data_IF_313780339319
#
_entry.id   IF_313780339319
#
_cell.length_a   1.000
_cell.length_b   1.000
_cell.length_c   1.000
_cell.angle_alpha   90.00
_cell.angle_beta   90.00
_cell.angle_gamma   90.00
#
_symmetry.space_group_name_H-M   'P 1'
#
loop_
_entity.id
_entity.type
_entity.pdbx_description
1 polymer ?
#
# COMPACT_ATOMS: atom_id res chain seq x y z
N UNK A 1 -12.30 19.44 -5.15
CA UNK A 1 -12.34 18.04 -3.86
C UNK A 1 -11.17 16.98 -3.69
N UNK A 2 -10.67 17.57 -2.25
CA UNK A 2 -9.63 16.47 -1.66
C UNK A 2 -9.91 15.09 -2.22
N UNK A 3 -8.83 14.22 -2.33
CA UNK A 3 -9.61 12.68 -2.57
C UNK A 3 -8.21 12.07 -1.14
N UNK A 4 -9.04 11.03 -0.98
CA UNK A 4 -8.23 10.62 0.40
C UNK A 4 -8.27 9.13 -0.08
N UNK A 5 -7.20 8.29 0.32
CA UNK A 5 -7.62 6.57 0.22
C UNK A 5 -7.13 6.40 2.08
N UNK A 6 -8.09 5.38 2.47
CA UNK A 6 -7.50 4.93 3.57
C UNK A 6 -7.67 3.02 3.26
N UNK A 7 -6.51 2.86 4.01
CA UNK A 7 -5.88 1.07 3.72
C UNK A 7 -5.99 0.58 5.40
N UNK A 8 -6.79 -0.67 5.19
CA UNK A 8 -6.39 -1.97 6.46
C UNK A 8 -6.55 -3.09 6.25
N UNK A 9 -5.60 -3.91 5.96
CA UNK A 9 -5.29 -5.16 5.36
C UNK A 9 -4.49 -5.94 5.75
N UNK A 10 -4.75 -7.28 5.84
CA UNK A 10 -4.11 -8.37 6.55
C UNK A 10 -4.33 -9.34 5.23
N UNK A 11 -3.43 -10.34 5.23
CA UNK A 11 -2.75 -11.11 4.63
C UNK A 11 -2.47 -10.83 3.20
N UNK A 12 -1.91 -10.25 3.40
CA UNK A 12 -0.88 -9.28 1.92
C UNK A 12 0.08 -9.73 1.70
N UNK A 13 1.13 -9.83 0.35
CA UNK A 13 1.30 -10.19 -0.68
C UNK A 13 1.97 -9.18 -1.13
N UNK A 14 3.88 -9.63 -1.61
CA UNK A 14 4.41 -8.28 -2.29
C UNK A 14 4.34 -8.17 -3.46
N UNK A 15 4.26 -7.16 -4.09
CA UNK A 15 3.51 -6.68 -5.51
C UNK A 15 2.11 -7.06 -5.45
N UNK A 16 1.37 -6.95 -4.67
CA UNK A 16 -0.28 -7.48 -4.40
C UNK A 16 -0.77 -5.89 -5.27
N UNK A 17 -1.93 -6.28 -6.30
CA UNK A 17 -2.81 -5.00 -6.50
C UNK A 17 -3.84 -4.82 -5.28
N UNK A 18 -4.13 -3.93 -4.36
CA UNK A 18 -4.99 -3.45 -3.13
C UNK A 18 -6.21 -3.08 -3.81
N UNK A 19 -6.51 -2.86 -4.70
CA UNK A 19 -7.89 -2.08 -5.39
C UNK A 19 -7.38 -1.49 -6.97
N UNK A 20 -8.24 -1.16 -7.81
CA UNK A 20 -8.41 -0.79 -8.61
C UNK A 20 -9.41 0.42 -8.25
N UNK A 21 -8.79 1.58 -8.31
CA UNK A 21 -9.70 3.24 -8.20
C UNK A 21 -10.01 3.48 -9.69
N UNK A 22 -11.04 4.72 -10.10
CA UNK A 22 -11.47 5.00 -10.97
C UNK A 22 -10.02 5.73 -12.10
N UNK A 23 -10.22 5.47 -13.24
CA UNK A 23 -8.83 6.57 -13.99
C UNK A 23 -9.05 8.23 -13.75
N UNK A 24 -7.53 8.65 -13.51
CA UNK A 24 -7.41 9.54 -13.08
C UNK A 24 -7.90 10.17 -11.76
N UNK A 25 -7.95 9.07 -10.87
CA UNK A 25 -8.11 9.23 -9.23
C UNK A 25 -7.12 10.63 -8.97
N UNK A 26 -5.72 9.98 -9.24
CA UNK A 26 -4.48 11.07 -9.37
C UNK A 26 -4.16 11.36 -10.77
N UNK A 27 -3.80 12.57 -10.73
CA UNK A 27 -3.35 13.03 -12.08
C UNK A 27 -1.57 12.30 -12.30
N UNK A 28 -0.77 12.25 -11.29
CA UNK A 28 0.66 11.82 -10.94
C UNK A 28 0.58 10.61 -10.30
N UNK A 29 1.59 9.78 -10.33
CA UNK A 29 2.09 8.35 -9.95
C UNK A 29 2.38 9.30 -8.52
N UNK A 30 1.65 8.24 -7.62
CA UNK A 30 1.90 8.65 -6.06
C UNK A 30 2.53 7.19 -4.87
N UNK A 31 3.79 7.73 -4.50
CA UNK A 31 3.71 6.50 -3.04
C UNK A 31 4.10 7.40 -1.98
N UNK A 32 3.93 6.44 -1.21
CA UNK A 32 4.19 6.60 0.23
C UNK A 32 4.14 5.59 1.77
N UNK A 33 5.03 5.85 2.61
CA UNK A 33 5.36 4.51 3.17
C UNK A 33 4.27 3.87 3.86
N UNK A 34 3.38 3.26 4.61
CA UNK A 34 2.19 2.67 5.32
C UNK A 34 2.94 1.87 6.29
N UNK A 35 2.27 1.96 7.70
CA UNK A 35 2.46 1.33 8.81
C UNK A 35 2.37 -0.35 8.74
N UNK A 36 3.16 -0.76 9.05
CA UNK A 36 3.48 -2.41 9.48
C UNK A 36 3.04 -3.12 11.14
N UNK A 37 3.29 -3.92 11.06
CA UNK A 37 3.63 -4.12 12.52
C UNK A 37 5.31 -4.00 12.61
N UNK A 38 5.49 -4.04 14.20
CA UNK A 38 6.71 -4.05 14.38
C UNK A 38 7.87 -4.92 14.51
N UNK A 39 7.47 -5.98 13.72
CA UNK A 39 8.32 -6.75 13.47
C UNK A 39 8.62 -6.53 11.51
N UNK A 40 7.71 -5.95 11.04
CA UNK A 40 8.42 -5.79 9.45
C UNK A 40 8.56 -4.26 9.29
N UNK A 41 9.64 -4.02 8.53
CA UNK A 41 10.10 -3.08 8.04
C UNK A 41 8.81 -1.87 7.38
N UNK A 42 8.98 -0.56 7.74
CA UNK A 42 7.54 -0.10 6.90
C UNK A 42 7.98 -0.38 4.79
N UNK A 43 6.20 -0.90 4.45
CA UNK A 43 6.12 -0.73 3.25
C UNK A 43 6.07 0.22 2.20
N UNK A 44 5.90 0.22 0.74
CA UNK A 44 5.09 1.34 0.11
C UNK A 44 4.08 1.01 -0.42
N UNK A 45 3.04 2.04 -0.24
CA UNK A 45 2.23 2.06 -1.32
C UNK A 45 2.46 2.81 -2.53
N UNK A 46 1.61 2.66 -3.31
CA UNK A 46 1.87 3.21 -5.08
C UNK A 46 0.51 3.52 -5.88
N UNK A 47 0.28 4.15 -6.09
CA UNK A 47 -1.13 4.55 -6.67
C UNK A 47 -0.68 5.31 -8.26
N UNK A 48 -0.65 4.69 -9.15
CA UNK A 48 -1.02 5.29 -10.58
C UNK A 48 -2.14 6.06 -11.09
N UNK A 49 -1.81 6.98 -12.39
CA UNK A 49 -3.04 7.47 -13.02
C UNK A 49 -3.72 6.50 -13.17
N UNK A 50 -3.66 5.52 -13.80
CA UNK A 50 -4.62 4.29 -14.40
C UNK A 50 -5.65 4.09 -12.83
N UNK A 51 -5.49 4.18 -11.44
CA UNK A 51 -6.23 4.20 -11.04
C UNK A 51 -5.68 2.45 -9.99
N UNK A 52 -4.30 2.16 -10.76
CA UNK A 52 -4.22 0.80 -9.79
C UNK A 52 -3.20 1.56 -8.47
N UNK A 53 -3.42 0.81 -7.69
CA UNK A 53 -3.12 0.53 -6.63
C UNK A 53 -2.17 -0.75 -6.14
N UNK A 54 -1.30 -0.54 -5.47
CA UNK A 54 -0.12 -1.46 -5.25
C UNK A 54 0.76 -1.47 -4.18
N UNK A 55 0.98 -2.74 -3.56
CA UNK A 55 1.90 -2.97 -2.22
C UNK A 55 3.06 -3.57 -2.80
N UNK A 56 4.25 -2.65 -2.07
CA UNK A 56 5.60 -3.35 -2.17
C UNK A 56 6.37 -3.15 -0.99
N UNK A 57 7.09 -4.33 -0.41
CA UNK A 57 7.65 -4.68 0.53
C UNK A 57 8.86 -4.06 0.64
N UNK A 58 9.77 -3.88 1.84
CA UNK A 58 10.85 -3.60 1.93
C UNK A 58 11.80 -4.49 1.39
N UNK A 59 13.08 -3.91 0.69
CA UNK A 59 13.76 -5.46 0.35
C UNK A 59 14.69 -5.63 1.09
N UNK A 60 14.71 -5.07 2.54
CA UNK A 60 15.74 -5.42 3.26
C UNK A 60 15.31 -6.08 4.62
N UNK A 61 13.67 -6.41 4.36
CA UNK A 61 12.78 -6.59 5.12
C UNK A 61 13.11 -8.51 5.20
N UNK A 62 13.99 -8.61 6.23
CA UNK A 62 14.03 -10.41 5.74
C UNK A 62 13.07 -11.13 6.81
N UNK A 63 11.94 -10.62 7.41
CA UNK A 63 11.06 -11.08 8.46
C UNK A 63 10.28 -11.74 7.01
N UNK A 64 9.74 -13.36 7.71
CA UNK A 64 8.04 -13.70 6.89
C UNK A 64 6.96 -13.22 7.21
N UNK A 65 6.20 -12.92 6.24
CA UNK A 65 5.01 -12.44 6.39
C UNK A 65 3.93 -13.55 6.53
N UNK A 66 3.09 -13.42 7.29
CA UNK A 66 2.20 -13.65 7.96
C UNK A 66 0.52 -13.47 7.19
N UNK A 67 -0.52 -14.33 7.69
CA UNK A 67 -1.82 -14.32 7.26
C UNK A 67 -2.53 -13.03 8.30
N UNK A 68 -1.79 -13.20 9.07
CA UNK A 68 -2.54 -11.72 10.43
C UNK A 68 -1.10 -10.49 10.09
N UNK A 69 -0.34 -10.75 9.51
CA UNK A 69 0.49 -9.44 9.36
C UNK A 69 -0.42 -8.34 8.37
N UNK A 70 -0.36 -7.37 8.70
CA UNK A 70 -1.55 -6.27 8.66
C UNK A 70 -0.51 -4.67 7.84
N UNK A 71 -1.21 -3.65 7.52
CA UNK A 71 -1.16 -2.92 6.88
C UNK A 71 -1.68 -2.07 6.89
N UNK A 72 -1.36 -0.76 7.54
CA UNK A 72 -2.72 0.20 8.16
C UNK A 72 -2.63 1.66 7.41
N UNK A 73 -3.40 2.82 7.08
CA UNK A 73 -2.91 4.16 6.94
C UNK A 73 -4.00 4.94 6.24
N UNK A 74 -3.63 6.44 6.11
CA UNK A 74 -4.31 7.02 4.80
C UNK A 74 -3.30 7.49 4.07
N UNK A 75 -3.47 8.57 3.01
CA UNK A 75 -2.93 9.26 2.26
C UNK A 75 -4.33 9.92 1.78
N UNK A 76 -3.67 11.40 1.53
CA UNK A 76 -4.62 12.58 1.23
C UNK A 76 -3.61 13.48 0.09
#
# INVERSE_FOLDING_TARGET
KIKSVRINLSNIQNGMTIANLPENFVSESQSWPIRTPNTHLPAIVSLRPNGKLTLVFNKQDTETWTETDYIYGSHT
#
